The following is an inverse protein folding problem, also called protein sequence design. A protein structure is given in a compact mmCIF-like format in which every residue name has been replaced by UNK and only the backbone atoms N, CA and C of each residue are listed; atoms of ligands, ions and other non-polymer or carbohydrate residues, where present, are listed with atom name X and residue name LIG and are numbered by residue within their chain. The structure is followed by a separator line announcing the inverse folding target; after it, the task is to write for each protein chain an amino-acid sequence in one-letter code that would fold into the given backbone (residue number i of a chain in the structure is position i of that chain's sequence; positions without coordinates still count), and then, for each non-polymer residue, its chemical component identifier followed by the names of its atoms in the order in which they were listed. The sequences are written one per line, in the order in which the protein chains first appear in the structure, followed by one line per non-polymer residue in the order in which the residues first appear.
data_IF_867556954943
#
_entry.id   IF_867556954943
#
_cell.length_a   1.000
_cell.length_b   1.000
_cell.length_c   1.000
_cell.angle_alpha   90.00
_cell.angle_beta   90.00
_cell.angle_gamma   90.00
#
_symmetry.space_group_name_H-M   'P 1'
#
loop_
_entity.id
_entity.type
_entity.pdbx_description
1 polymer ?
#
# COMPACT_ATOMS: atom_id res chain seq x y z
N UNK A 1 -23.99 8.08 6.83
CA UNK A 1 -23.14 7.04 6.37
C UNK A 1 -21.74 8.05 6.63
N UNK A 2 -20.78 6.77 6.40
CA UNK A 2 -19.57 7.76 6.97
C UNK A 2 -18.76 8.13 5.76
N UNK A 3 -17.40 8.67 6.00
CA UNK A 3 -16.55 9.74 4.81
C UNK A 3 -16.12 8.54 3.85
N UNK A 4 -15.74 8.96 2.27
CA UNK A 4 -15.58 7.82 1.73
C UNK A 4 -14.23 8.81 1.55
N UNK A 5 -13.05 7.83 1.56
CA UNK A 5 -11.56 8.05 1.18
C UNK A 5 -10.91 7.41 -0.03
N UNK A 6 -11.31 8.36 -1.24
CA UNK A 6 -10.23 7.86 -2.76
C UNK A 6 -9.01 8.47 -2.38
N UNK A 7 -8.07 7.45 -3.40
CA UNK A 7 -6.72 7.70 -3.11
C UNK A 7 -6.27 6.84 -4.47
N UNK A 8 -5.71 7.50 -5.40
CA UNK A 8 -4.93 7.18 -6.78
C UNK A 8 -4.03 7.23 -6.74
N UNK A 9 -2.31 6.41 -7.09
CA UNK A 9 -1.02 6.92 -7.03
C UNK A 9 -0.56 7.93 -6.32
N UNK A 10 -0.99 6.99 -4.93
CA UNK A 10 -0.90 7.82 -3.85
C UNK A 10 0.39 6.93 -2.59
N UNK A 11 0.99 7.64 -1.66
CA UNK A 11 1.57 7.71 -0.64
C UNK A 11 1.05 8.08 0.80
N UNK A 12 0.46 7.27 1.31
CA UNK A 12 0.14 7.52 2.62
C UNK A 12 1.36 7.14 3.73
N UNK A 13 2.01 7.64 4.43
CA UNK A 13 2.58 7.55 5.77
C UNK A 13 2.34 8.23 7.00
N UNK A 14 2.28 7.02 7.80
CA UNK A 14 2.59 7.43 9.57
C UNK A 14 3.68 7.50 9.68
N UNK A 15 4.66 7.30 8.67
CA UNK A 15 6.17 7.19 9.63
C UNK A 15 6.90 6.33 10.09
N UNK A 16 5.65 4.95 10.69
CA UNK A 16 6.01 3.64 10.68
C UNK A 16 4.85 2.83 10.37
N UNK A 17 5.42 0.86 9.82
CA UNK A 17 4.16 0.88 10.14
C UNK A 17 3.46 0.13 11.13
N UNK A 18 3.77 0.20 12.57
CA UNK A 18 3.47 0.54 13.27
C UNK A 18 2.31 1.17 13.66
N UNK A 19 2.61 2.62 13.29
CA UNK A 19 1.78 3.56 13.65
C UNK A 19 0.55 3.87 12.90
N UNK A 20 -0.41 4.50 13.15
CA UNK A 20 -1.97 4.73 12.27
C UNK A 20 -1.73 5.46 11.44
N UNK A 21 -2.15 5.05 9.96
CA UNK A 21 -2.12 5.76 9.15
C UNK A 21 -3.58 6.31 8.62
N UNK A 22 -5.08 5.08 9.12
CA UNK A 22 -6.25 5.43 8.53
C UNK A 22 -6.99 4.99 9.55
N UNK A 23 -7.66 5.68 10.01
CA UNK A 23 -8.65 5.81 11.04
C UNK A 23 -9.86 6.75 11.02
N UNK A 24 -10.74 6.01 11.57
CA UNK A 24 -12.65 7.32 12.09
C UNK A 24 -11.95 8.18 13.32
N UNK A 25 -12.60 9.10 13.39
CA UNK A 25 -12.50 9.67 14.61
C UNK A 25 -13.65 9.87 15.45
N UNK A 26 -13.77 9.40 16.87
CA UNK A 26 -14.75 9.38 17.53
C UNK A 26 -16.01 10.28 17.13
N UNK A 27 -17.31 10.24 17.85
CA UNK A 27 -18.23 11.33 17.38
C UNK A 27 -18.21 12.19 18.50
N UNK A 28 -17.71 13.57 18.06
CA UNK A 28 -17.88 14.55 19.46
C UNK A 28 -19.28 14.47 20.18
N UNK A 29 -19.03 14.05 21.39
CA UNK A 29 -20.45 14.28 22.69
C UNK A 29 -21.49 15.25 22.19
N UNK A 30 -21.85 15.02 20.83
CA UNK A 30 -22.76 16.29 20.23
C UNK A 30 -22.96 16.25 19.40
N UNK A 31 -23.62 15.31 18.28
CA UNK A 31 -23.95 15.51 17.16
C UNK A 31 -23.83 16.70 16.17
N UNK A 32 -22.86 17.37 15.87
CA UNK A 32 -22.15 18.43 15.90
C UNK A 32 -21.46 17.97 14.44
N UNK A 33 -21.53 18.47 13.18
CA UNK A 33 -20.21 18.61 12.06
C UNK A 33 -18.92 19.32 12.55
N UNK A 34 -17.89 18.17 12.94
CA UNK A 34 -16.64 19.13 12.97
C UNK A 34 -15.65 19.53 12.11
N UNK A 35 -15.94 20.95 12.43
CA UNK A 35 -14.78 21.19 10.97
C UNK A 35 -13.40 21.52 11.55
N UNK A 36 -12.43 21.31 10.74
CA UNK A 36 -10.77 21.09 10.89
C UNK A 36 -11.12 22.34 10.90
N UNK A 37 -10.51 23.71 12.30
CA UNK A 37 -10.27 24.20 12.05
C UNK A 37 -8.95 24.53 12.42
N UNK A 38 -8.12 24.08 12.97
CA UNK A 38 -6.53 24.24 13.34
C UNK A 38 -5.94 22.64 13.31
N UNK A 39 -4.44 23.05 13.34
CA UNK A 39 -3.55 21.30 13.14
C UNK A 39 -3.86 20.69 14.68
N UNK A 40 -4.54 20.89 15.92
CA UNK A 40 -4.50 20.49 16.90
C UNK A 40 -5.71 19.95 16.77
N UNK A 41 -6.53 19.85 15.46
CA UNK A 41 -7.52 19.12 15.16
C UNK A 41 -7.77 18.31 14.29
N UNK A 42 -6.21 18.14 13.72
CA UNK A 42 -6.08 17.21 13.01
C UNK A 42 -5.55 15.79 13.45
N UNK A 43 -5.98 15.57 14.72
CA UNK A 43 -5.63 14.87 15.02
C UNK A 43 -6.13 13.24 14.97
N UNK A 44 -5.35 12.37 14.57
CA UNK A 44 -5.88 10.85 14.28
C UNK A 44 -6.55 10.49 15.48
N UNK A 45 -7.80 10.21 15.84
CA UNK A 45 -8.61 9.53 16.95
C UNK A 45 -7.55 8.72 17.60
N UNK A 46 -8.64 8.31 18.94
CA UNK A 46 -7.59 6.75 19.10
C UNK A 46 -7.37 5.73 18.43
N UNK A 47 -7.33 5.85 17.35
CA UNK A 47 -7.37 4.47 16.43
C UNK A 47 -8.14 3.56 16.59
N UNK A 48 -9.18 3.48 17.39
CA UNK A 48 -10.23 2.46 17.37
C UNK A 48 -11.37 2.46 16.96
N UNK A 49 -11.67 3.71 16.28
CA UNK A 49 -13.11 4.13 15.36
C UNK A 49 -12.28 4.23 14.09
N UNK A 50 -13.35 2.92 13.14
CA UNK A 50 -12.84 2.87 11.87
C UNK A 50 -13.51 4.22 11.06
N UNK A 51 -12.49 4.22 9.72
CA UNK A 51 -12.76 4.90 8.94
C UNK A 51 -13.79 4.32 8.35
N UNK A 52 -14.80 5.17 7.25
CA UNK A 52 -15.84 4.95 6.35
C UNK A 52 -15.52 4.11 5.56
N UNK A 53 -15.49 4.33 3.94
CA UNK A 53 -15.29 3.11 2.82
C UNK A 53 -13.87 4.16 2.76
N UNK A 54 -12.97 3.25 1.88
CA UNK A 54 -11.57 3.17 1.40
C UNK A 54 -11.94 2.78 0.23
N UNK A 55 -11.44 3.56 -0.84
CA UNK A 55 -10.93 2.68 -2.18
C UNK A 55 -9.86 3.60 -2.42
N UNK A 56 -8.52 2.58 -2.66
CA UNK A 56 -7.20 2.55 -3.17
C UNK A 56 -6.77 2.28 -4.51
N UNK A 57 -6.29 2.69 -5.12
CA UNK A 57 -5.58 2.63 -6.53
C UNK A 57 -4.01 2.57 -6.81
N UNK A 58 -3.49 1.73 -7.41
CA UNK A 58 -1.65 2.28 -7.22
C UNK A 58 -1.26 2.87 -6.26
N UNK A 59 -2.00 2.19 -4.66
CA UNK A 59 -1.36 3.29 -3.33
C UNK A 59 -0.38 2.53 -2.45
N UNK A 60 0.54 3.22 -1.87
CA UNK A 60 1.53 2.41 -0.95
C UNK A 60 0.89 3.18 0.82
N UNK A 61 0.54 2.58 1.47
CA UNK A 61 0.26 2.99 2.79
C UNK A 61 1.01 2.12 3.77
N UNK A 62 1.57 3.51 4.68
CA UNK A 62 2.81 2.66 5.37
C UNK A 62 2.27 3.29 6.59
N UNK A 63 1.46 2.14 7.57
CA UNK A 63 0.80 2.17 8.83
C UNK A 63 -0.26 1.66 8.96
N UNK A 64 -1.37 1.10 9.79
CA UNK A 64 -2.18 0.83 10.13
C UNK A 64 -3.59 0.98 9.75
N UNK A 65 -4.35 0.44 9.26
CA UNK A 65 -6.01 0.87 8.56
C UNK A 65 -6.86 0.29 9.53
N UNK A 66 -7.71 1.12 9.68
CA UNK A 66 -9.01 0.14 10.23
C UNK A 66 -10.09 1.18 9.13
N UNK A 67 -10.98 0.61 8.42
CA UNK A 67 -12.13 0.78 7.88
C UNK A 67 -13.42 0.37 7.98
N UNK A 68 -14.52 0.73 7.80
CA UNK A 68 -15.86 -0.11 7.36
C UNK A 68 -16.04 -0.96 6.48
N UNK A 69 -15.21 -0.58 5.51
CA UNK A 69 -15.24 -1.23 3.83
C UNK A 69 -14.31 -0.80 3.26
N UNK A 70 -13.71 -1.40 2.32
CA UNK A 70 -12.38 -1.25 1.89
C UNK A 70 -12.37 -2.07 0.20
N UNK A 71 -11.94 -0.83 -0.76
CA UNK A 71 -11.95 -1.58 -1.82
C UNK A 71 -10.18 -0.58 -2.31
N UNK A 72 -9.52 -2.34 -2.55
CA UNK A 72 -8.50 -1.59 -2.83
C UNK A 72 -7.18 -2.63 -3.93
N UNK A 73 -6.64 -2.28 -4.39
CA UNK A 73 -6.09 -2.92 -5.98
C UNK A 73 -4.40 -1.84 -6.22
N UNK A 74 -3.81 -3.38 -6.81
CA UNK A 74 -2.43 -2.59 -6.86
C UNK A 74 -1.28 -1.62 -6.25
N UNK A 75 -2.12 -2.26 -4.63
CA UNK A 75 -1.33 -1.33 -3.53
C UNK A 75 -0.54 -2.00 -2.95
N UNK A 76 0.06 -1.65 -1.91
CA UNK A 76 1.02 -1.81 -1.05
C UNK A 76 0.44 -1.27 0.50
N UNK A 77 0.08 -2.22 0.93
CA UNK A 77 -0.54 -2.31 2.76
C UNK A 77 0.79 -2.57 3.78
N UNK A 78 1.87 -1.66 3.76
CA UNK A 78 2.91 -1.67 4.82
C UNK A 78 2.34 -1.44 6.22
N UNK A 79 1.90 -2.29 7.11
CA UNK A 79 1.35 -2.52 8.17
C UNK A 79 1.80 -3.50 9.21
N UNK A 80 2.50 -3.08 9.98
CA UNK A 80 2.50 -4.18 11.63
C UNK A 80 1.78 -4.10 12.92
N UNK A 81 1.45 -4.93 13.78
CA UNK A 81 1.45 -4.57 14.86
C UNK A 81 2.39 -4.72 15.95
N UNK A 82 2.51 -3.14 16.74
CA UNK A 82 3.71 -2.93 17.76
C UNK A 82 4.14 -4.08 18.10
N UNK A 83 3.40 -5.53 19.10
CA UNK A 83 3.38 -6.33 19.34
C UNK A 83 2.30 -7.30 20.28
N UNK A 84 2.20 -8.03 21.17
CA UNK A 84 1.46 -8.90 21.59
C UNK A 84 0.71 -8.01 22.36
N UNK A 85 0.44 -6.54 23.04
CA UNK A 85 -0.03 -5.90 23.45
C UNK A 85 -0.37 -4.87 22.60
N UNK A 86 -0.41 -4.76 21.79
CA UNK A 86 -0.94 -4.16 20.33
C UNK A 86 -2.52 -3.88 20.32
N UNK A 87 -3.14 -2.65 20.86
CA UNK A 87 -4.41 -2.97 21.21
C UNK A 87 -5.66 -3.17 19.86
N UNK A 88 -5.13 -2.71 18.78
CA UNK A 88 -5.01 -3.86 17.23
C UNK A 88 -5.12 -4.81 17.29
N UNK A 89 -6.13 -5.50 16.68
CA UNK A 89 -6.37 -7.46 16.59
C UNK A 89 -5.55 -7.80 15.57
N UNK A 90 -5.41 -6.79 14.49
CA UNK A 90 -4.39 -6.81 12.92
C UNK A 90 -3.92 -5.61 12.87
N UNK A 91 -3.19 -5.58 11.85
CA UNK A 91 -2.54 -4.22 11.19
C UNK A 91 -3.40 -3.86 10.15
N UNK A 92 -4.21 -4.42 9.11
CA UNK A 92 -5.43 -3.74 8.60
C UNK A 92 -6.87 -4.70 9.21
N UNK A 93 -7.35 -3.52 9.26
CA UNK A 93 -9.23 -4.35 9.62
C UNK A 93 -10.24 -3.53 8.78
N UNK A 94 -10.83 -4.27 8.00
CA UNK A 94 -11.96 -3.79 7.68
C UNK A 94 -13.17 -4.67 8.52
N UNK A 95 -14.35 -3.52 9.22
CA UNK A 95 -15.88 -3.97 9.56
C UNK A 95 -16.01 -5.09 9.22
N UNK A 96 -16.66 -4.56 7.77
CA UNK A 96 -17.76 -5.41 7.11
C UNK A 96 -16.42 -6.01 6.16
N UNK A 97 -16.57 -7.13 5.96
CA UNK A 97 -15.38 -8.41 5.58
C UNK A 97 -16.38 -8.88 4.28
N UNK A 98 -17.66 -8.90 4.23
CA UNK A 98 -18.29 -9.47 3.45
C UNK A 98 -18.77 -8.58 1.98
N UNK A 99 -18.36 -7.09 2.76
CA UNK A 99 -18.38 -6.19 1.26
C UNK A 99 -16.97 -5.46 0.89
N UNK A 100 -16.74 -5.34 -0.53
CA UNK A 100 -15.27 -4.97 -1.03
C UNK A 100 -14.59 -6.08 -1.17
N UNK A 101 -13.37 -5.50 -1.81
CA UNK A 101 -12.58 -6.57 -2.28
C UNK A 101 -11.17 -5.48 -2.28
N UNK A 102 -9.89 -6.77 -1.91
CA UNK A 102 -8.64 -6.16 -2.23
C UNK A 102 -8.25 -7.37 -2.86
N UNK A 103 -7.57 -6.67 -4.33
CA UNK A 103 -7.30 -7.42 -5.40
C UNK A 103 -5.49 -6.80 -5.56
N UNK A 104 -4.88 -8.02 -6.44
CA UNK A 104 -3.49 -7.63 -7.00
C UNK A 104 -2.82 -6.69 -6.05
N UNK A 105 -2.81 -6.78 -4.49
CA UNK A 105 -2.32 -5.67 -3.90
C UNK A 105 -0.95 -7.03 -2.98
N UNK A 106 -0.25 -6.12 -2.49
CA UNK A 106 0.07 -6.68 -0.89
C UNK A 106 -0.65 -6.62 0.38
N UNK A 107 -1.30 -7.81 0.86
CA UNK A 107 -1.64 -7.68 2.06
C UNK A 107 -1.08 -8.17 3.60
N UNK A 108 -0.39 -7.26 4.55
CA UNK A 108 0.47 -8.19 5.25
C UNK A 108 0.00 -9.08 5.73
N UNK A 109 0.23 -10.67 6.67
CA UNK A 109 0.10 -11.41 7.46
C UNK A 109 -0.98 -10.88 8.80
N UNK A 110 -1.66 -11.64 8.80
CA UNK A 110 -2.94 -11.62 10.55
C UNK A 110 -4.14 -10.32 10.26
N UNK A 111 -3.44 -9.83 8.47
CA UNK A 111 -4.73 -8.85 8.48
C UNK A 111 -6.20 -9.28 8.57
N UNK A 112 -7.04 -8.89 8.51
CA UNK A 112 -8.54 -8.84 8.34
C UNK A 112 -9.65 -8.27 7.73
N UNK A 113 -9.27 -8.41 6.61
CA UNK A 113 -9.61 -8.14 5.52
C UNK A 113 -10.80 -8.35 4.79
N UNK A 114 -11.54 -7.83 3.75
CA UNK A 114 -12.75 -8.56 3.05
C UNK A 114 -12.06 -9.73 1.78
N UNK A 115 -12.49 -10.04 1.04
CA UNK A 115 -12.26 -11.03 -0.18
C UNK A 115 -10.79 -10.51 -0.61
N UNK A 116 -9.80 -11.47 -0.36
CA UNK A 116 -8.12 -11.43 -1.35
C UNK A 116 -8.82 -12.02 -2.54
N UNK A 117 -8.16 -11.26 -3.81
CA UNK A 117 -8.05 -11.88 -5.16
C UNK A 117 -6.64 -11.66 -5.36
N UNK A 118 -5.49 -12.66 -5.90
CA UNK A 118 -4.51 -12.58 -6.27
C UNK A 118 -3.45 -11.55 -5.36
N UNK A 119 -3.57 -11.45 -4.36
CA UNK A 119 -2.79 -10.72 -3.26
C UNK A 119 -1.70 -11.23 -3.28
N UNK A 120 -0.25 -10.80 -2.64
CA UNK A 120 0.73 -11.07 -2.13
C UNK A 120 0.59 -10.97 -0.53
N UNK A 121 1.92 -11.68 0.00
CA UNK A 121 1.73 -11.37 1.53
C UNK A 121 1.03 -12.80 2.11
N UNK A 122 0.49 -13.72 1.77
CA UNK A 122 0.15 -15.01 2.03
C UNK A 122 1.46 -15.96 2.34
N UNK A 123 2.15 -15.83 1.24
CA UNK A 123 3.97 -16.13 1.75
C UNK A 123 4.53 -15.55 2.40
N UNK A 124 5.42 -15.99 3.59
CA UNK A 124 6.53 -15.18 4.12
C UNK A 124 7.50 -14.72 3.49
N UNK A 125 7.95 -15.01 2.18
CA UNK A 125 9.07 -14.85 0.96
C UNK A 125 8.33 -13.34 0.10
N UNK A 126 7.09 -13.50 0.49
CA UNK A 126 6.49 -12.09 -0.23
C UNK A 126 6.56 -10.92 0.74
N UNK A 127 7.95 -10.69 0.72
CA UNK A 127 8.25 -9.57 1.14
C UNK A 127 8.85 -7.85 0.46
N UNK A 128 7.75 -7.15 0.79
CA UNK A 128 7.89 -6.13 -0.04
C UNK A 128 9.54 -4.48 0.47
N UNK A 129 10.72 -4.62 -0.32
CA UNK A 129 11.73 -4.32 0.01
C UNK A 129 11.65 -2.92 -0.76
N UNK A 130 12.09 -1.79 0.08
CA UNK A 130 12.02 -0.48 -0.30
C UNK A 130 13.65 -0.20 -0.06
N UNK A 131 13.91 1.03 -1.46
CA UNK A 131 14.93 1.48 -1.61
C UNK A 131 15.19 2.12 -0.52
N UNK A 132 14.22 3.27 -0.51
CA UNK A 132 14.29 4.07 0.81
C UNK A 132 12.83 3.98 1.48
N UNK A 133 12.63 4.49 2.59
CA UNK A 133 11.36 4.43 3.65
C UNK A 133 11.03 6.27 4.34
N UNK A 134 12.20 6.39 3.93
CA UNK A 134 12.68 7.69 4.63
C UNK A 134 12.04 8.80 3.62
N UNK A 135 11.04 9.52 4.64
CA UNK A 135 10.22 10.29 3.40
C UNK A 135 11.61 11.56 2.95
N UNK A 136 11.17 12.41 1.72
CA UNK A 136 12.00 13.12 1.64
C UNK A 136 13.79 12.53 0.61
N UNK A 137 13.75 11.77 0.85
CA UNK A 137 14.95 10.91 -0.27
C UNK A 137 13.69 10.84 -1.50
N UNK A 138 14.72 10.71 -2.74
CA UNK A 138 14.34 10.74 -4.37
C UNK A 138 14.29 9.35 -4.30
N UNK A 139 14.52 8.00 -3.90
CA UNK A 139 14.11 6.71 -3.98
C UNK A 139 12.92 6.28 -2.80
N UNK A 140 12.15 7.59 -2.27
CA UNK A 140 11.49 6.69 -1.21
C UNK A 140 10.26 6.36 -1.57
N UNK A 141 10.00 4.85 -1.17
CA UNK A 141 8.56 4.17 -1.40
C UNK A 141 9.16 3.00 -2.89
N UNK A 142 10.15 3.58 -3.31
CA UNK A 142 10.37 2.78 -4.90
C UNK A 142 10.96 1.32 -4.42
N UNK A 143 10.31 0.51 -4.96
CA UNK A 143 10.39 -0.99 -4.83
C UNK A 143 11.44 -1.22 -5.58
N UNK A 144 13.06 -1.84 -4.36
CA UNK A 144 14.01 -2.49 -5.01
C UNK A 144 13.83 -3.42 -6.03
N UNK A 145 14.86 -3.74 -6.89
CA UNK A 145 14.92 -4.95 -7.75
C UNK A 145 14.71 -6.24 -7.47
N UNK A 146 15.44 -6.29 -6.19
CA UNK A 146 15.63 -7.72 -5.13
C UNK A 146 14.26 -8.27 -4.87
N UNK A 147 12.93 -7.15 -5.06
CA UNK A 147 12.11 -7.34 -3.90
C UNK A 147 11.32 -8.66 -4.71
N UNK A 148 10.63 -9.70 -4.33
CA UNK A 148 9.85 -10.93 -4.75
C UNK A 148 8.82 -10.68 -5.85
N UNK A 149 8.61 -11.13 -7.29
CA UNK A 149 8.13 -11.15 -8.05
C UNK A 149 6.63 -10.90 -8.26
N UNK A 150 5.79 -11.92 -6.74
CA UNK A 150 4.60 -11.51 -6.45
C UNK A 150 4.13 -9.95 -6.15
N UNK A 151 5.26 -9.14 -5.92
CA UNK A 151 5.23 -7.60 -5.66
C UNK A 151 5.50 -7.07 -7.07
N UNK A 152 6.71 -7.28 -7.17
CA UNK A 152 6.87 -6.46 -8.28
C UNK A 152 6.89 -6.48 -9.53
N UNK A 153 5.60 -7.87 -9.83
CA UNK A 153 5.09 -8.33 -11.13
C UNK A 153 3.40 -8.51 -11.05
N UNK A 154 3.18 -8.89 -9.30
CA UNK A 154 2.14 -8.58 -8.98
C UNK A 154 0.91 -7.91 -9.31
N UNK A 155 0.76 -7.02 -9.72
CA UNK A 155 -0.57 -5.76 -9.82
C UNK A 155 -1.48 -6.73 -11.17
N UNK A 156 -2.67 -6.07 -11.44
CA UNK A 156 -3.58 -6.46 -12.47
C UNK A 156 -3.17 -6.83 -13.64
N UNK A 157 -2.04 -5.88 -14.27
CA UNK A 157 -1.16 -5.72 -15.69
C UNK A 157 -0.09 -6.13 -15.36
N UNK A 158 0.69 -6.89 -14.66
CA UNK A 158 1.65 -7.63 -14.37
C UNK A 158 2.83 -6.41 -14.17
N UNK A 159 2.59 -4.98 -13.95
CA UNK A 159 3.19 -4.31 -13.26
C UNK A 159 3.89 -4.33 -11.77
N UNK A 160 4.58 -3.28 -11.27
CA UNK A 160 4.44 -3.53 -9.21
C UNK A 160 3.44 -3.04 -8.95
N UNK A 161 3.41 -3.47 -7.43
CA UNK A 161 2.24 -2.61 -6.45
C UNK A 161 3.18 -1.54 -5.93
N UNK A 162 2.00 -0.90 -5.76
CA UNK A 162 2.09 0.37 -4.99
C UNK A 162 2.31 1.77 -5.72
N UNK A 163 2.84 2.93 -4.67
CA UNK A 163 2.64 4.02 -5.38
C UNK A 163 3.55 4.50 -6.71
N UNK A 164 4.41 2.99 -6.59
CA UNK A 164 5.18 3.48 -8.06
C UNK A 164 4.46 2.74 -9.24
N UNK A 165 3.51 2.27 -9.31
CA UNK A 165 2.74 1.33 -10.33
C UNK A 165 3.09 2.11 -11.25
N UNK A 166 2.51 2.97 -11.57
CA UNK A 166 2.32 4.28 -12.86
C UNK A 166 3.64 4.56 -13.56
N UNK A 167 4.49 4.08 -12.91
CA UNK A 167 5.86 4.42 -13.43
C UNK A 167 6.18 2.86 -14.17
N UNK A 168 6.00 1.92 -14.35
CA UNK A 168 5.37 0.59 -14.87
C UNK A 168 6.79 0.33 -15.11
N UNK A 169 7.91 0.05 -13.94
CA UNK A 169 9.12 -0.38 -14.41
C UNK A 169 9.94 -1.91 -14.53
N UNK A 170 8.38 -2.55 -14.19
CA UNK A 170 9.01 -3.58 -14.54
C UNK A 170 8.58 -4.14 -15.77
N UNK A 171 7.64 -3.59 -16.84
CA UNK A 171 6.97 -3.34 -18.23
C UNK A 171 8.12 -2.62 -18.77
N UNK A 172 8.44 -1.50 -18.19
CA UNK A 172 9.82 -0.90 -19.13
C UNK A 172 11.11 -2.02 -19.36
N UNK A 173 11.37 -2.45 -18.16
CA UNK A 173 12.57 -3.08 -18.19
C UNK A 173 12.55 -4.98 -19.36
N UNK A 174 11.15 -4.86 -18.49
CA UNK A 174 11.05 -6.43 -19.58
C UNK A 174 10.96 -6.18 -21.38
N UNK A 175 10.38 -4.29 -21.73
CA UNK A 175 10.49 -4.10 -23.17
C UNK A 175 11.59 -3.70 -23.61
N UNK A 176 12.16 -3.28 -22.88
CA UNK A 176 14.10 -2.54 -23.00
C UNK A 176 14.47 -4.14 -23.13
N UNK A 177 14.64 -5.21 -22.63
CA UNK A 177 14.92 -6.66 -22.65
C UNK A 177 14.77 -7.46 -24.03
N UNK A 178 13.52 -7.31 -24.19
CA UNK A 178 12.97 -7.87 -25.75
C UNK A 178 13.94 -7.25 -26.79
N UNK A 179 13.59 -6.22 -26.61
CA UNK A 179 14.83 -4.67 -27.48
C UNK A 179 15.99 -5.37 -28.09
N UNK A 180 16.55 -5.21 -26.89
CA UNK A 180 18.09 -5.33 -26.70
C UNK A 180 18.21 -7.17 -27.69
N UNK A 181 17.40 -8.17 -26.94
CA UNK A 181 17.69 -9.44 -27.57
C UNK A 181 17.29 -9.46 -29.46
N UNK A 182 16.20 -8.63 -29.70
CA UNK A 182 15.61 -9.03 -31.05
C UNK A 182 16.97 -7.62 -32.14
N UNK A 183 17.52 -6.57 -31.25
CA UNK A 183 18.25 -5.62 -31.94
C UNK A 183 19.53 -5.14 -32.13
N UNK A 184 20.15 -6.22 -31.23
CA UNK A 184 21.81 -6.01 -30.55
C UNK A 184 22.44 -6.74 -31.32
N UNK A 185 23.28 -6.35 -32.18
CA UNK A 185 24.40 -6.54 -33.35
C UNK A 185 25.22 -7.75 -32.30
N UNK A 186 25.05 -8.60 -34.04
CA UNK A 186 26.21 -9.87 -33.67
C UNK A 186 27.62 -9.84 -32.69
N UNK A 187 27.85 -10.14 -31.72
CA UNK A 187 28.93 -10.16 -31.16
C UNK A 187 29.21 -8.73 -29.97
N UNK A 188 28.00 -8.11 -29.62
CA UNK A 188 27.53 -7.03 -28.54
C UNK A 188 27.15 -8.32 -27.40
N UNK A 189 27.08 -7.60 -26.04
CA UNK A 189 26.25 -8.04 -25.21
C UNK A 189 26.24 -7.00 -24.24
N UNK A 190 24.83 -6.69 -23.75
CA UNK A 190 24.14 -5.87 -23.28
C UNK A 190 23.42 -6.10 -21.86
N UNK A 191 24.13 -5.24 -20.66
CA UNK A 191 23.44 -5.30 -19.59
C UNK A 191 22.46 -4.67 -19.16
N UNK A 192 21.80 -4.29 -18.05
CA UNK A 192 21.21 -3.16 -17.21
C UNK A 192 21.47 -2.95 -16.16
N UNK A 193 21.51 -1.86 -15.98
CA UNK A 193 22.28 -1.00 -14.73
C UNK A 193 21.37 -0.27 -14.31
N UNK A 194 20.95 -0.37 -12.78
CA UNK A 194 20.14 0.78 -12.50
C UNK A 194 21.05 1.72 -11.51
N UNK A 195 20.53 3.32 -11.94
CA UNK A 195 21.26 4.48 -11.43
C UNK A 195 20.55 4.45 -9.47
N UNK A 196 21.29 4.27 -8.64
CA UNK A 196 21.26 4.71 -7.41
C UNK A 196 21.19 5.78 -6.95
#
# INVERSE_FOLDING_TARGET
EGVEVHANDSAVDAGAASEIAICGRAAPGGGALGTVTTAADRQVGDGQIPSGTIDLEACTVVGKVHAVRMDVSNSILLAARSGPADPWPAPIRAERRQVGCIRFSFVPAGSRTPRRFRCAGGDPAHIPHFTSLRYGDPAYLQLRAATHPAIRTGASDESEMGATHELYQPLRETNLRLRLDEYLRYGLEAGLFYAS
#
